data_IF_693601694008
#
_entry.id   IF_693601694008
#
_cell.length_a   1.000
_cell.length_b   1.000
_cell.length_c   1.000
_cell.angle_alpha   90.00
_cell.angle_beta   90.00
_cell.angle_gamma   90.00
#
_symmetry.space_group_name_H-M   'P 1'
#
loop_
_entity.id
_entity.type
_entity.pdbx_description
1 polymer ?
#
# COMPACT_ATOMS: atom_id res chain seq x y z
N UNK A 1 0.19 -1.48 9.81
CA UNK A 1 -0.98 -0.67 8.58
C UNK A 1 0.22 -0.09 7.20
N UNK A 2 0.29 -0.37 6.69
CA UNK A 2 0.83 0.20 5.26
C UNK A 2 0.05 1.07 4.64
N UNK A 3 0.70 2.54 4.23
CA UNK A 3 -0.13 3.29 2.96
C UNK A 3 0.19 3.49 1.80
N UNK A 4 -0.51 4.30 1.04
CA UNK A 4 -0.46 4.54 -0.37
C UNK A 4 -0.19 6.06 0.05
N UNK A 5 0.67 6.80 -0.94
CA UNK A 5 1.25 6.13 -1.99
C UNK A 5 2.57 5.28 -2.17
N UNK A 6 2.48 4.15 -2.99
CA UNK A 6 3.45 3.40 -2.93
C UNK A 6 4.59 3.57 -4.30
N UNK A 7 5.34 3.35 -4.27
CA UNK A 7 6.33 4.17 -5.18
C UNK A 7 7.15 2.97 -5.89
N UNK A 8 7.09 2.45 -7.13
CA UNK A 8 8.09 1.40 -7.48
C UNK A 8 8.41 1.92 -9.17
N UNK A 9 9.38 1.57 -9.15
CA UNK A 9 10.34 1.25 -10.94
C UNK A 9 8.81 0.61 -11.58
N UNK A 10 8.38 0.80 -12.63
CA UNK A 10 7.53 0.17 -13.22
C UNK A 10 7.80 -0.78 -13.79
N UNK A 11 8.74 -1.20 -14.04
CA UNK A 11 9.14 -2.65 -14.89
C UNK A 11 9.38 -3.85 -13.46
N UNK A 12 9.85 -3.32 -12.31
CA UNK A 12 9.86 -3.99 -11.40
C UNK A 12 8.31 -4.49 -11.02
N UNK A 13 7.37 -3.38 -10.43
CA UNK A 13 6.10 -3.79 -10.30
C UNK A 13 5.64 -4.88 -11.32
N UNK A 14 5.64 -4.37 -12.96
CA UNK A 14 4.93 -5.45 -13.61
C UNK A 14 5.35 -7.05 -14.13
N UNK A 15 7.12 -7.25 -13.45
CA UNK A 15 7.35 -8.36 -13.12
C UNK A 15 6.81 -9.05 -12.13
N UNK A 16 6.65 -8.31 -11.04
CA UNK A 16 6.30 -8.63 -9.67
C UNK A 16 5.07 -9.06 -9.74
N UNK A 17 3.73 -8.68 -10.86
CA UNK A 17 2.59 -9.11 -11.08
C UNK A 17 2.43 -10.32 -11.91
N UNK A 18 3.62 -10.73 -12.41
CA UNK A 18 3.06 -11.66 -13.59
C UNK A 18 3.61 -13.27 -12.32
N UNK A 19 3.56 -13.33 -11.20
CA UNK A 19 3.51 -14.27 -10.44
C UNK A 19 2.49 -15.07 -9.79
N UNK A 20 2.35 -15.91 -9.29
CA UNK A 20 0.45 -15.96 -9.56
C UNK A 20 -0.36 -15.67 -7.96
N UNK A 21 -1.26 -15.03 -8.33
CA UNK A 21 -2.15 -14.46 -7.25
C UNK A 21 -2.07 -15.77 -5.93
N UNK A 22 -1.74 -15.33 -4.67
CA UNK A 22 -2.13 -15.36 -3.69
C UNK A 22 -3.18 -14.52 -2.21
N UNK A 23 -3.61 -14.85 -1.95
CA UNK A 23 -4.75 -14.18 -0.39
C UNK A 23 -3.68 -13.21 0.11
N UNK A 24 -2.35 -13.66 0.32
CA UNK A 24 -1.61 -12.50 0.97
C UNK A 24 -1.13 -11.55 0.51
N UNK A 25 -1.46 -11.58 -0.56
CA UNK A 25 -1.06 -9.68 -1.60
C UNK A 25 -2.00 -8.89 -1.33
N UNK A 26 -1.73 -8.11 -0.45
CA UNK A 26 -2.97 -7.18 0.32
C UNK A 26 -2.44 -5.54 -0.30
N UNK A 27 -1.76 -5.08 -0.41
CA UNK A 27 -1.00 -3.85 -1.46
C UNK A 27 0.20 -4.31 -2.72
N UNK A 28 0.79 -3.25 -3.21
CA UNK A 28 1.82 -3.67 -4.54
C UNK A 28 3.31 -4.19 -3.72
N UNK A 29 3.07 -3.37 -2.20
CA UNK A 29 4.49 -3.81 -1.68
C UNK A 29 4.94 -5.37 -1.32
N UNK A 30 3.68 -6.50 -0.95
CA UNK A 30 3.85 -7.44 -0.59
C UNK A 30 3.65 -8.07 -2.01
N UNK A 31 3.42 -7.72 -2.86
CA UNK A 31 3.29 -8.40 -4.32
C UNK A 31 5.22 -8.14 -4.40
N UNK A 32 5.50 -7.33 -4.65
CA UNK A 32 6.89 -6.94 -4.87
C UNK A 32 8.07 -7.83 -4.08
N UNK A 33 7.75 -7.81 -2.31
CA UNK A 33 8.11 -8.58 -1.38
C UNK A 33 7.96 -10.06 -1.74
N UNK A 34 6.94 -10.36 -2.32
CA UNK A 34 6.70 -12.22 -2.20
C UNK A 34 7.54 -12.55 -3.48
N UNK A 35 8.58 -11.72 -4.20
CA UNK A 35 9.31 -11.61 -5.45
C UNK A 35 11.05 -11.81 -4.78
N UNK A 36 10.69 -11.64 -3.30
CA UNK A 36 12.39 -11.91 -3.09
C UNK A 36 12.69 -10.50 -2.56
N UNK A 37 11.99 -9.47 -3.32
CA UNK A 37 12.40 -7.97 -3.34
C UNK A 37 12.51 -7.12 -2.04
N UNK A 38 13.43 -6.45 -1.62
CA UNK A 38 13.34 -5.26 -0.62
C UNK A 38 12.70 -4.38 -1.05
N UNK A 39 12.01 -4.34 0.00
CA UNK A 39 11.12 -2.65 0.36
C UNK A 39 11.80 -1.67 0.96
N UNK A 40 11.29 -0.76 0.96
CA UNK A 40 11.65 0.74 1.71
C UNK A 40 11.17 1.18 2.60
N UNK A 41 10.59 1.49 4.20
CA UNK A 41 9.66 1.96 4.13
C UNK A 41 10.08 3.50 4.58
N UNK A 42 9.14 4.51 4.33
CA UNK A 42 9.16 5.98 4.79
C UNK A 42 8.08 6.81 5.56
N UNK A 43 8.71 7.21 6.94
CA UNK A 43 7.64 7.85 7.50
C UNK A 43 6.20 8.30 7.22
N UNK A 44 5.07 7.46 7.75
CA UNK A 44 4.11 8.38 6.98
C UNK A 44 3.05 9.45 7.60
N UNK A 45 2.35 10.01 7.18
CA UNK A 45 1.31 10.27 7.96
C UNK A 45 0.16 9.98 8.50
N UNK A 46 0.08 10.16 10.16
CA UNK A 46 -0.98 9.72 10.45
C UNK A 46 -2.35 10.09 9.74
N UNK A 47 -2.33 11.12 9.44
CA UNK A 47 -3.71 11.45 8.93
C UNK A 47 -3.85 11.04 7.37
N UNK A 48 -3.05 10.58 6.90
CA UNK A 48 -3.24 10.00 5.71
C UNK A 48 -4.47 8.34 6.23
N UNK A 49 -5.25 8.26 6.43
CA UNK A 49 -6.36 7.73 6.96
C UNK A 49 -6.96 6.79 5.56
N UNK A 50 -7.32 5.52 5.57
CA UNK A 50 -8.08 4.84 4.50
C UNK A 50 -9.04 4.75 4.83
N UNK A 51 -10.23 5.57 4.96
CA UNK A 51 -11.69 5.55 4.69
C UNK A 51 -12.62 4.17 4.59
N UNK A 52 -12.99 3.74 5.64
CA UNK A 52 -13.52 2.40 5.66
C UNK A 52 -14.47 2.17 6.63
N UNK A 53 -14.94 2.95 7.17
CA UNK A 53 -16.00 2.98 8.21
C UNK A 53 -16.85 4.30 8.40
N UNK A 54 -18.25 4.52 8.28
CA UNK A 54 -19.10 5.83 8.66
C UNK A 54 -18.41 6.70 9.39
N UNK A 55 -17.80 6.54 10.44
CA UNK A 55 -16.88 7.03 11.27
C UNK A 55 -15.48 7.95 10.69
N UNK A 56 -14.85 7.20 9.75
CA UNK A 56 -13.62 7.57 9.45
C UNK A 56 -13.95 8.84 8.32
N UNK A 57 -15.11 9.00 8.00
CA UNK A 57 -15.71 10.21 6.92
C UNK A 57 -15.91 11.50 8.04
N UNK A 58 -16.20 11.57 9.58
CA UNK A 58 -16.18 12.45 10.60
C UNK A 58 -14.77 12.62 10.36
N UNK A 59 -13.85 12.26 10.78
CA UNK A 59 -12.41 12.11 10.96
C UNK A 59 -12.05 13.22 9.77
N UNK A 60 -12.48 12.33 8.50
CA UNK A 60 -11.70 13.29 7.35
C UNK A 60 -12.10 14.96 7.56
N UNK A 61 -13.24 14.80 7.31
CA UNK A 61 -14.21 16.35 7.41
C UNK A 61 -13.12 17.48 8.00
N UNK A 62 -12.50 16.42 9.38
CA UNK A 62 -11.98 17.64 10.32
C UNK A 62 -10.85 17.98 10.26
N UNK A 63 -10.29 16.81 9.45
CA UNK A 63 -8.36 17.05 8.80
C UNK A 63 -8.59 18.19 7.37
N UNK A 64 -9.45 18.46 7.13
CA UNK A 64 -9.54 19.53 5.35
C UNK A 64 -9.80 20.85 6.11
#
# INVERSE_FOLDING_TARGET
LVQTPQVFDVQLLKDAYRQEYTDAFTDDASVVEAMGKEVWLVEGNRENIKLTTPFDLKIAEVLI
#
